data_IF_633572196949
#
_entry.id   IF_633572196949
#
_cell.length_a   1.000
_cell.length_b   1.000
_cell.length_c   1.000
_cell.angle_alpha   90.00
_cell.angle_beta   90.00
_cell.angle_gamma   90.00
#
_symmetry.space_group_name_H-M   'P 1'
#
loop_
_entity.id
_entity.type
_entity.pdbx_description
1 polymer ?
#
# COMPACT_ATOMS: atom_id res chain seq x y z
N UNK A 1 -89.52 -23.63 -23.92
CA UNK A 1 -88.07 -24.31 -24.22
C UNK A 1 -86.85 -23.98 -24.84
N UNK A 2 -87.38 -23.51 -26.27
CA UNK A 2 -86.49 -23.15 -27.25
C UNK A 2 -85.06 -21.49 -27.09
N UNK A 3 -85.81 -20.63 -26.08
CA UNK A 3 -84.73 -19.62 -25.09
C UNK A 3 -83.81 -19.84 -24.42
N UNK A 4 -83.80 -21.42 -23.74
CA UNK A 4 -83.05 -21.73 -23.01
C UNK A 4 -81.52 -22.41 -23.79
N UNK A 5 -82.03 -23.21 -24.81
CA UNK A 5 -81.50 -23.73 -25.49
C UNK A 5 -79.99 -22.80 -26.20
N UNK A 6 -80.75 -21.78 -26.95
CA UNK A 6 -80.13 -21.05 -27.69
C UNK A 6 -78.99 -20.14 -26.26
N UNK A 7 -79.69 -19.79 -25.25
CA UNK A 7 -78.72 -19.15 -24.42
C UNK A 7 -77.90 -19.89 -24.05
N UNK A 8 -77.90 -21.07 -23.37
CA UNK A 8 -77.05 -22.67 -23.00
C UNK A 8 -75.70 -22.92 -24.65
N UNK A 9 -75.98 -22.32 -25.63
CA UNK A 9 -75.67 -22.32 -26.59
C UNK A 9 -74.52 -21.14 -26.90
N UNK A 10 -74.89 -19.98 -26.77
CA UNK A 10 -74.45 -18.46 -26.64
C UNK A 10 -73.49 -18.66 -25.96
N UNK A 11 -73.91 -19.36 -24.12
CA UNK A 11 -72.93 -19.12 -22.86
C UNK A 11 -71.95 -20.18 -23.44
N UNK A 12 -72.21 -21.10 -23.93
CA UNK A 12 -70.82 -22.29 -24.22
C UNK A 12 -69.81 -22.11 -25.59
N UNK A 13 -70.48 -21.61 -26.26
CA UNK A 13 -69.78 -21.20 -27.48
C UNK A 13 -68.93 -20.01 -27.47
N UNK A 14 -69.05 -18.76 -26.64
CA UNK A 14 -68.53 -17.61 -26.91
C UNK A 14 -68.20 -17.29 -25.54
N UNK A 15 -69.49 -17.37 -24.81
CA UNK A 15 -68.85 -16.57 -23.53
C UNK A 15 -67.92 -17.33 -22.40
N UNK A 16 -68.23 -18.95 -22.25
CA UNK A 16 -67.09 -19.47 -21.53
C UNK A 16 -65.72 -19.71 -22.20
N UNK A 17 -65.77 -19.74 -23.62
CA UNK A 17 -64.46 -19.45 -24.04
C UNK A 17 -63.21 -18.29 -24.08
N UNK A 18 -64.34 -17.23 -24.14
CA UNK A 18 -63.87 -15.89 -23.57
C UNK A 18 -63.10 -15.62 -22.48
N UNK A 19 -64.18 -16.02 -21.75
CA UNK A 19 -63.60 -15.76 -20.02
C UNK A 19 -62.60 -16.53 -19.79
N UNK A 20 -62.31 -17.52 -20.15
CA UNK A 20 -61.43 -18.71 -20.15
C UNK A 20 -59.37 -17.88 -20.71
N UNK A 21 -60.31 -17.17 -21.60
CA UNK A 21 -59.17 -16.75 -22.25
C UNK A 21 -58.56 -15.38 -21.64
N UNK A 22 -59.60 -15.09 -21.27
CA UNK A 22 -59.25 -13.59 -20.37
C UNK A 22 -58.59 -13.84 -18.78
N UNK A 23 -58.52 -15.18 -18.44
CA UNK A 23 -58.53 -15.63 -17.38
C UNK A 23 -56.81 -15.44 -17.74
N UNK A 24 -56.64 -16.53 -18.65
CA UNK A 24 -55.24 -17.43 -19.20
C UNK A 24 -54.51 -16.00 -19.18
N UNK A 25 -54.46 -14.79 -20.04
CA UNK A 25 -54.10 -13.60 -20.32
C UNK A 25 -53.50 -12.95 -19.07
N UNK A 26 -54.78 -12.55 -17.87
CA UNK A 26 -54.52 -12.50 -16.90
C UNK A 26 -53.55 -12.82 -15.94
N UNK A 27 -53.10 -14.49 -16.08
CA UNK A 27 -52.55 -15.52 -15.23
C UNK A 27 -51.07 -15.00 -15.70
N UNK A 28 -51.02 -14.93 -17.37
CA UNK A 28 -49.96 -14.98 -17.91
C UNK A 28 -49.10 -13.14 -17.36
N UNK A 29 -50.08 -12.44 -17.70
CA UNK A 29 -49.73 -10.91 -17.14
C UNK A 29 -49.26 -10.93 -15.55
N UNK A 30 -49.44 -11.72 -15.05
CA UNK A 30 -49.49 -11.65 -13.61
C UNK A 30 -47.92 -12.39 -13.29
N UNK A 31 -47.92 -13.55 -13.94
CA UNK A 31 -46.31 -14.40 -13.86
C UNK A 31 -45.22 -14.05 -14.70
N UNK A 32 -45.57 -13.26 -15.08
CA UNK A 32 -44.70 -12.00 -16.10
C UNK A 32 -44.41 -10.79 -14.85
N UNK A 33 -45.10 -10.55 -14.91
CA UNK A 33 -44.40 -9.42 -13.33
C UNK A 33 -44.01 -9.57 -12.27
N UNK A 34 -44.48 -11.37 -11.62
CA UNK A 34 -43.50 -11.62 -10.65
C UNK A 34 -42.52 -12.40 -11.11
N UNK A 35 -42.15 -12.43 -11.84
CA UNK A 35 -40.65 -13.32 -12.47
C UNK A 35 -40.01 -12.02 -12.99
N UNK A 36 -40.78 -10.86 -13.35
CA UNK A 36 -39.57 -9.64 -13.34
C UNK A 36 -39.65 -9.36 -11.78
N UNK A 37 -40.31 -8.85 -10.68
CA UNK A 37 -39.99 -8.67 -9.37
C UNK A 37 -39.12 -9.70 -8.98
N UNK A 38 -38.88 -11.44 -9.36
CA UNK A 38 -38.06 -11.99 -8.45
C UNK A 38 -36.26 -11.63 -9.34
N UNK A 39 -36.08 -11.12 -10.55
CA UNK A 39 -35.24 -11.22 -11.37
C UNK A 39 -34.58 -9.68 -10.54
N UNK A 40 -35.39 -8.91 -10.35
CA UNK A 40 -34.88 -7.55 -9.90
C UNK A 40 -34.65 -7.81 -8.13
N UNK A 41 -35.37 -9.21 -7.35
CA UNK A 41 -34.88 -9.11 -6.15
C UNK A 41 -33.45 -9.78 -6.04
N UNK A 42 -32.83 -10.77 -7.10
CA UNK A 42 -31.84 -11.50 -7.04
C UNK A 42 -31.17 -10.49 -7.65
N UNK A 43 -30.90 -10.00 -8.51
CA UNK A 43 -29.94 -8.55 -8.73
C UNK A 43 -29.38 -8.25 -7.78
N UNK A 44 -30.37 -7.42 -7.04
CA UNK A 44 -30.51 -6.43 -5.59
C UNK A 44 -29.58 -7.50 -4.92
N UNK A 45 -29.58 -9.02 -4.67
CA UNK A 45 -29.06 -9.67 -3.18
C UNK A 45 -27.47 -9.75 -4.04
N UNK A 46 -27.00 -9.86 -4.78
CA UNK A 46 -26.25 -9.58 -6.14
C UNK A 46 -25.11 -8.66 -5.77
N UNK A 47 -25.86 -7.21 -5.81
CA UNK A 47 -25.51 -6.14 -5.47
C UNK A 47 -25.22 -5.94 -4.04
N UNK A 48 -25.57 -6.11 -3.18
CA UNK A 48 -25.53 -6.40 -1.71
C UNK A 48 -24.32 -7.13 -1.52
N UNK A 49 -24.22 -8.59 -1.96
CA UNK A 49 -23.26 -9.30 -1.25
C UNK A 49 -21.83 -9.04 -2.16
N UNK A 50 -21.64 -8.56 -3.33
CA UNK A 50 -20.69 -7.40 -3.88
C UNK A 50 -20.37 -6.27 -3.12
N UNK A 51 -21.15 -5.72 -2.80
CA UNK A 51 -20.83 -4.70 -1.64
C UNK A 51 -19.99 -4.71 -0.47
N UNK A 52 -20.64 -5.63 0.11
CA UNK A 52 -20.36 -6.28 1.37
C UNK A 52 -19.04 -7.44 1.23
N UNK A 53 -18.42 -7.65 -0.25
CA UNK A 53 -17.34 -8.64 -0.68
C UNK A 53 -16.31 -7.16 -0.34
N UNK A 54 -16.58 -5.84 -1.31
CA UNK A 54 -15.25 -5.00 -1.56
C UNK A 54 -15.36 -4.38 -0.11
N UNK A 55 -16.34 -4.09 0.62
CA UNK A 55 -16.15 -3.48 1.91
C UNK A 55 -15.50 -4.05 2.91
N UNK A 56 -15.54 -5.57 2.88
CA UNK A 56 -14.35 -6.65 3.48
C UNK A 56 -13.29 -6.35 3.27
N UNK A 57 -12.79 -6.55 1.89
CA UNK A 57 -11.61 -6.42 1.24
C UNK A 57 -10.72 -4.87 1.72
N UNK A 58 -11.55 -3.77 1.66
CA UNK A 58 -11.28 -2.80 2.29
C UNK A 58 -10.86 -2.25 3.57
N UNK A 59 -11.62 -2.98 5.02
CA UNK A 59 -11.41 -3.25 6.07
C UNK A 59 -10.31 -4.23 6.41
N UNK A 60 -9.72 -5.18 5.69
CA UNK A 60 -9.02 -6.14 5.85
C UNK A 60 -7.34 -5.70 5.39
N UNK A 61 -7.69 -4.67 4.40
CA UNK A 61 -6.66 -4.00 4.00
C UNK A 61 -6.51 -3.11 5.11
N UNK A 62 -7.30 -2.40 5.45
CA UNK A 62 -7.54 -0.94 6.43
C UNK A 62 -6.60 -1.68 7.86
N UNK A 63 -6.82 -2.60 8.31
CA UNK A 63 -6.06 -3.52 9.39
C UNK A 63 -4.61 -3.57 9.22
N UNK A 64 -4.11 -3.96 7.89
CA UNK A 64 -2.81 -4.13 7.81
C UNK A 64 -2.11 -3.17 7.92
N UNK A 65 -2.91 -1.85 7.32
CA UNK A 65 -1.68 -0.83 7.31
C UNK A 65 -1.45 -0.10 8.24
N UNK A 66 -2.57 -0.50 9.29
CA UNK A 66 -2.46 0.49 11.04
C UNK A 66 -1.53 -0.77 11.36
N UNK A 67 -1.77 -2.20 11.56
CA UNK A 67 -0.34 -2.99 12.00
C UNK A 67 1.12 -2.52 11.69
N UNK A 68 1.12 -2.90 10.26
CA UNK A 68 2.48 -2.12 10.07
C UNK A 68 3.01 -0.51 9.92
N UNK A 69 1.86 0.37 10.57
CA UNK A 69 2.51 1.66 10.65
C UNK A 69 3.14 1.48 12.88
N UNK A 70 2.32 0.40 13.34
CA UNK A 70 2.73 0.32 14.58
C UNK A 70 3.66 0.24 14.70
N UNK A 71 4.24 -1.18 13.85
CA UNK A 71 5.49 -1.95 13.72
C UNK A 71 6.42 -0.92 13.53
N UNK A 72 6.60 0.36 12.43
CA UNK A 72 7.05 0.79 11.94
C UNK A 72 7.83 1.61 13.20
N UNK A 73 6.49 2.36 14.08
CA UNK A 73 7.04 3.22 15.09
C UNK A 73 7.21 3.05 15.91
N UNK A 74 6.97 1.38 16.33
CA UNK A 74 7.74 0.63 17.61
C UNK A 74 9.42 0.61 17.22
N UNK A 75 8.69 -0.10 16.08
CA UNK A 75 10.85 -0.36 15.53
C UNK A 75 11.92 0.93 15.47
N UNK A 76 11.57 2.19 14.85
CA UNK A 76 11.70 3.70 14.99
C UNK A 76 12.31 3.88 16.67
N UNK A 77 11.41 4.08 17.11
CA UNK A 77 11.62 4.45 18.98
C UNK A 77 12.76 3.34 19.53
N UNK A 78 12.87 2.16 19.40
CA UNK A 78 13.43 1.24 19.49
C UNK A 78 14.93 1.49 19.01
N UNK A 79 14.64 1.85 17.74
CA UNK A 79 16.20 1.79 16.86
C UNK A 79 16.86 3.55 17.69
N UNK A 80 16.14 4.49 17.98
CA UNK A 80 16.77 5.85 19.00
C UNK A 80 17.24 5.33 19.82
N UNK A 81 16.16 4.57 20.96
CA UNK A 81 16.73 4.26 22.09
C UNK A 81 18.27 3.98 22.12
N UNK A 82 18.34 2.88 21.22
CA UNK A 82 19.43 1.82 20.87
C UNK A 82 20.41 2.67 20.28
N UNK A 83 19.69 3.72 19.32
CA UNK A 83 21.41 4.75 18.78
C UNK A 83 21.83 5.41 20.08
N UNK A 84 20.98 5.83 20.99
CA UNK A 84 21.91 6.27 22.37
C UNK A 84 22.98 5.55 23.11
N UNK A 85 22.71 4.64 23.19
CA UNK A 85 23.39 3.44 24.22
C UNK A 85 24.57 2.39 23.40
N UNK A 86 24.78 2.57 22.13
CA UNK A 86 25.67 1.44 21.70
C UNK A 86 27.25 1.97 20.95
N UNK A 87 28.18 1.83 21.51
CA UNK A 87 29.23 1.47 21.19
C UNK A 87 29.49 0.22 20.25
N UNK A 88 30.01 -0.06 18.49
CA UNK A 88 30.09 -0.35 17.59
C UNK A 88 30.37 -1.99 17.72
N UNK A 89 29.60 -2.84 17.69
CA UNK A 89 29.79 -4.66 17.44
C UNK A 89 29.88 -4.43 15.68
N UNK A 90 30.85 -4.99 15.50
CA UNK A 90 31.73 -5.28 14.36
C UNK A 90 31.33 -6.46 14.23
N UNK A 91 30.70 -6.74 12.39
CA UNK A 91 30.20 -8.11 12.06
C UNK A 91 31.73 -8.77 11.78
N UNK A 92 31.88 -9.79 11.93
CA UNK A 92 33.25 -10.95 11.75
C UNK A 92 32.66 -11.34 9.99
N UNK A 93 33.71 -10.52 8.84
CA UNK A 93 33.56 -11.37 7.90
C UNK A 93 35.05 -11.54 7.10
N UNK A 94 35.23 -13.46 6.89
CA UNK A 94 35.72 -13.97 6.86
C UNK A 94 36.70 -13.53 5.58
N UNK A 95 37.74 -12.98 5.08
CA UNK A 95 38.78 -13.03 4.23
C UNK A 95 40.12 -12.28 4.67
N UNK A 96 41.21 -13.15 4.57
CA UNK A 96 42.52 -13.56 3.74
C UNK A 96 43.11 -11.63 4.92
N UNK A 97 43.89 -12.01 5.71
CA UNK A 97 44.47 -10.83 6.87
C UNK A 97 44.63 -9.49 6.39
N UNK A 98 44.97 -9.18 5.05
CA UNK A 98 45.56 -8.04 4.23
C UNK A 98 44.01 -7.30 4.08
N UNK A 99 43.43 -7.96 3.97
CA UNK A 99 41.78 -7.19 2.94
C UNK A 99 41.07 -6.91 3.98
N UNK A 100 40.92 -7.76 5.24
CA UNK A 100 39.98 -7.27 5.90
C UNK A 100 40.06 -5.72 6.55
N UNK A 101 41.09 -5.46 6.97
CA UNK A 101 41.68 -4.07 7.40
C UNK A 101 40.98 -2.93 6.74
N UNK A 102 41.50 -3.28 4.75
CA UNK A 102 40.23 -2.74 4.02
C UNK A 102 39.28 -2.50 4.23
N UNK A 103 38.35 -3.64 4.43
CA UNK A 103 36.71 -3.73 4.00
C UNK A 103 36.48 -3.25 5.65
N UNK A 104 37.01 -3.09 6.68
CA UNK A 104 36.84 -2.28 7.70
C UNK A 104 36.46 -1.07 7.65
N UNK A 105 37.70 -0.72 7.19
CA UNK A 105 37.78 1.00 6.82
C UNK A 105 37.22 1.53 6.21
N UNK A 106 36.16 0.41 5.01
CA UNK A 106 35.52 1.12 3.81
C UNK A 106 33.92 0.73 4.51
N UNK A 107 33.79 -0.22 5.98
CA UNK A 107 33.05 -0.12 6.09
C UNK A 107 32.67 1.15 7.52
N UNK A 108 33.37 1.36 7.87
CA UNK A 108 34.00 2.46 8.73
C UNK A 108 33.63 3.96 8.44
N UNK A 109 33.92 4.15 7.32
CA UNK A 109 33.38 5.37 6.10
C UNK A 109 31.84 5.30 5.36
N UNK A 110 31.66 4.12 5.61
CA UNK A 110 30.62 4.36 5.06
C UNK A 110 29.45 4.12 6.51
N UNK A 111 29.42 4.24 7.25
CA UNK A 111 28.68 4.26 8.70
C UNK A 111 29.05 6.20 9.00
N UNK A 112 30.59 6.45 8.67
CA UNK A 112 30.21 7.93 8.73
C UNK A 112 29.39 8.63 7.80
N UNK A 113 29.24 8.00 6.30
CA UNK A 113 28.77 8.71 5.41
C UNK A 113 27.24 8.20 5.87
N UNK A 114 26.81 7.66 6.27
CA UNK A 114 25.55 6.98 6.75
C UNK A 114 24.60 7.88 7.54
N UNK A 115 25.67 8.68 8.80
CA UNK A 115 25.36 9.49 9.80
C UNK A 115 25.69 11.39 9.11
N UNK A 116 26.17 11.29 8.31
CA UNK A 116 26.69 12.65 7.60
C UNK A 116 25.41 12.52 6.56
N UNK A 117 24.97 13.94 6.31
CA UNK A 117 23.55 14.42 5.26
C UNK A 117 23.97 14.26 4.20
N UNK A 118 25.25 13.60 3.41
CA UNK A 118 25.66 14.05 2.27
C UNK A 118 24.76 13.22 1.11
N UNK A 119 24.18 12.02 1.96
CA UNK A 119 23.04 11.45 0.86
C UNK A 119 22.05 11.74 0.58
N UNK A 120 21.55 13.25 1.03
CA UNK A 120 20.76 13.71 0.63
C UNK A 120 20.79 14.55 -0.93
N UNK A 121 21.89 14.83 -1.35
CA UNK A 121 22.56 15.48 -2.37
C UNK A 121 21.83 14.46 -3.67
N UNK A 122 21.08 15.55 -4.53
CA UNK A 122 20.73 14.90 -5.32
C UNK A 122 21.64 13.95 -6.62
N UNK A 123 21.27 13.31 -7.10
CA UNK A 123 22.19 12.79 -8.57
C UNK A 123 23.19 11.74 -7.41
N UNK A 124 23.45 11.51 -6.17
CA UNK A 124 24.44 10.70 -5.70
C UNK A 124 24.36 9.22 -6.48
N UNK A 125 25.92 9.12 -6.33
CA UNK A 125 25.96 7.66 -7.38
C UNK A 125 26.84 7.01 -6.88
N UNK A 126 27.16 5.68 -7.32
CA UNK A 126 28.24 4.72 -6.32
C UNK A 126 29.52 5.48 -6.59
N UNK A 127 30.00 6.10 -8.17
CA UNK A 127 31.11 6.31 -8.61
C UNK A 127 31.37 7.47 -7.52
N UNK A 128 30.40 8.47 -6.91
CA UNK A 128 30.68 9.60 -6.09
C UNK A 128 31.62 9.20 -4.73
N UNK A 129 30.10 7.87 -4.23
CA UNK A 129 30.94 7.76 -3.04
C UNK A 129 31.86 7.25 -3.32
N UNK A 130 32.35 6.18 -4.24
CA UNK A 130 33.70 5.27 -4.02
C UNK A 130 34.79 6.52 -4.08
N UNK A 131 34.44 7.64 -4.82
CA UNK A 131 35.65 8.33 -4.64
C UNK A 131 35.90 9.57 -3.84
N UNK A 132 34.77 9.43 -2.97
CA UNK A 132 34.38 9.90 -1.41
C UNK A 132 35.65 8.97 -0.70
N UNK A 133 34.85 8.28 -0.41
CA UNK A 133 35.84 7.10 0.30
C UNK A 133 37.36 6.09 -0.11
N UNK A 134 37.91 6.68 -0.81
CA UNK A 134 39.40 6.85 -1.70
C UNK A 134 39.22 5.01 -1.80
N UNK A 135 38.49 4.59 -2.85
CA UNK A 135 38.21 3.00 -3.41
C UNK A 135 37.19 3.23 -4.80
N UNK A 136 37.19 2.01 -5.41
CA UNK A 136 36.66 1.76 -6.95
C UNK A 136 35.08 1.49 -6.49
N UNK A 137 34.03 1.68 -7.43
CA UNK A 137 32.96 1.29 -7.29
C UNK A 137 33.05 -0.11 -7.47
N UNK A 138 33.36 -1.12 -8.08
CA UNK A 138 33.30 -2.11 -7.98
C UNK A 138 33.59 -2.64 -6.99
N UNK A 139 34.48 -3.00 -6.11
CA UNK A 139 34.77 -3.02 -4.72
C UNK A 139 33.86 -2.75 -3.47
N UNK A 140 33.18 -1.51 -3.49
CA UNK A 140 32.12 -0.21 -2.54
C UNK A 140 31.35 -1.48 -2.99
N UNK A 141 30.89 -1.91 -4.41
CA UNK A 141 29.84 -2.62 -4.92
C UNK A 141 29.39 -3.78 -4.31
N UNK A 142 30.51 -4.42 -4.14
CA UNK A 142 30.75 -5.96 -3.79
C UNK A 142 30.76 -6.14 -2.01
N UNK A 143 31.39 -4.79 -1.48
CA UNK A 143 31.30 -4.58 -0.19
C UNK A 143 29.97 -4.50 0.86
N UNK A 144 29.34 -3.04 -0.50
CA UNK A 144 27.47 -3.05 0.11
C UNK A 144 26.62 -4.53 -0.23
N UNK A 145 26.90 -4.92 -0.94
CA UNK A 145 25.88 -6.30 -1.39
C UNK A 145 26.69 -7.69 -0.20
N UNK A 146 27.96 -7.49 -0.12
CA UNK A 146 27.90 -8.32 0.84
C UNK A 146 27.80 -8.41 2.29
N UNK A 147 27.92 -7.01 2.47
CA UNK A 147 27.82 -6.60 4.05
C UNK A 147 26.15 -5.96 4.66
N UNK A 148 25.74 -5.16 3.28
CA UNK A 148 24.00 -5.38 3.46
C UNK A 148 23.02 -5.98 2.76
N UNK A 149 23.06 -6.95 1.80
CA UNK A 149 22.51 -7.91 1.05
C UNK A 149 21.88 -7.42 0.03
N UNK A 150 21.91 -5.80 -0.20
CA UNK A 150 20.72 -4.98 -0.99
C UNK A 150 22.12 -4.33 -2.20
N UNK A 151 21.73 -3.83 -3.54
CA UNK A 151 22.77 -3.24 -4.21
C UNK A 151 22.50 -1.65 -3.53
N UNK A 152 23.46 -0.62 -4.34
CA UNK A 152 24.23 0.44 -3.65
C UNK A 152 22.43 1.27 -4.08
N UNK A 153 21.18 1.08 -5.06
CA UNK A 153 20.75 2.26 -5.23
C UNK A 153 19.76 2.08 -4.15
N UNK A 154 19.08 0.19 -4.11
CA UNK A 154 18.45 0.18 -2.89
C UNK A 154 18.65 0.67 -1.48
N UNK A 155 20.19 0.65 -1.39
CA UNK A 155 21.11 0.78 -0.34
C UNK A 155 20.89 2.30 0.07
N UNK A 156 21.10 3.21 -0.66
CA UNK A 156 20.84 4.68 -0.81
C UNK A 156 19.36 4.80 -0.18
N UNK A 157 18.42 4.43 -1.12
CA UNK A 157 17.13 4.71 -0.59
C UNK A 157 16.76 4.36 0.77
N UNK A 158 17.21 3.15 1.62
CA UNK A 158 17.22 2.47 2.52
C UNK A 158 17.61 3.97 3.61
N UNK A 159 18.61 4.18 3.47
CA UNK A 159 19.01 5.43 4.66
C UNK A 159 18.12 6.65 3.90
N UNK A 160 18.09 6.82 2.31
CA UNK A 160 17.29 8.51 2.43
C UNK A 160 15.28 8.41 3.13
N UNK A 161 15.04 7.10 3.10
CA UNK A 161 13.72 6.93 3.68
C UNK A 161 13.85 6.85 5.32
N UNK A 162 14.66 6.44 5.86
CA UNK A 162 15.23 5.96 7.47
C UNK A 162 15.08 7.59 7.81
N UNK A 163 15.99 8.13 6.71
CA UNK A 163 16.17 10.02 7.18
C UNK A 163 14.39 10.68 7.32
N UNK A 164 13.85 10.36 6.34
CA UNK A 164 12.62 10.73 5.91
C UNK A 164 11.45 10.42 6.94
N UNK A 165 11.57 9.32 7.21
CA UNK A 165 11.15 8.94 8.68
C UNK A 165 11.34 9.69 9.99
N UNK A 166 12.65 9.74 10.37
CA UNK A 166 13.27 10.71 10.92
C UNK A 166 12.57 12.19 11.34
N UNK A 167 12.24 12.57 10.20
CA UNK A 167 12.24 13.92 9.66
C UNK A 167 10.87 14.15 9.67
N UNK A 168 10.14 13.48 9.35
CA UNK A 168 8.96 13.75 9.60
C UNK A 168 8.20 13.36 11.24
N UNK A 169 8.72 12.38 11.71
CA UNK A 169 8.59 12.24 13.29
C UNK A 169 8.85 13.53 14.22
N UNK A 170 10.17 14.20 13.72
CA UNK A 170 10.33 15.23 14.28
C UNK A 170 10.00 16.59 14.17
N UNK A 171 9.77 16.62 13.10
CA UNK A 171 9.05 18.01 12.38
C UNK A 171 7.95 18.33 12.07
N UNK A 172 6.74 19.33 12.60
CA UNK A 172 5.46 19.02 12.46
C UNK A 172 5.47 20.06 10.66
N UNK A 173 6.33 20.90 10.44
CA UNK A 173 6.35 21.92 9.92
C UNK A 173 6.21 21.06 8.07
N UNK A 174 7.15 19.74 7.96
CA UNK A 174 7.49 18.89 6.78
C UNK A 174 6.10 18.36 6.38
N UNK A 175 5.08 18.10 7.20
CA UNK A 175 4.28 17.29 7.24
C UNK A 175 3.10 17.89 6.48
N UNK A 176 3.26 19.20 6.44
CA UNK A 176 2.63 20.46 5.10
C UNK A 176 2.87 20.64 3.94
N UNK A 177 3.84 19.95 3.46
CA UNK A 177 4.50 19.68 2.01
C UNK A 177 4.33 18.95 1.25
N UNK A 178 4.19 19.11 -0.30
CA UNK A 178 3.71 18.69 -0.86
C UNK A 178 5.04 17.45 -1.11
N UNK A 179 4.23 16.04 -1.40
CA UNK A 179 5.33 14.96 -1.42
C UNK A 179 6.71 14.93 -2.25
N UNK A 180 6.38 16.09 -3.24
CA UNK A 180 7.80 16.50 -4.50
C UNK A 180 8.40 16.87 -3.56
N UNK A 181 8.37 18.11 -2.39
CA UNK A 181 8.85 18.77 -1.49
C UNK A 181 9.72 17.96 -0.50
N UNK A 182 9.17 16.79 -0.08
CA UNK A 182 9.51 16.21 0.84
C UNK A 182 10.33 15.13 0.35
N UNK A 183 10.04 14.73 -1.01
CA UNK A 183 11.04 13.90 -2.23
C UNK A 183 12.71 14.63 -2.24
N UNK A 184 12.34 15.99 -2.21
CA UNK A 184 13.62 16.83 -2.68
C UNK A 184 14.48 16.99 -1.72
N UNK A 185 13.44 17.25 -0.46
CA UNK A 185 14.41 17.16 1.07
C UNK A 185 15.07 16.39 1.78
N UNK A 186 14.85 15.08 1.57
CA UNK A 186 15.48 13.51 1.51
C UNK A 186 16.38 13.13 0.20
N UNK A 187 16.56 13.72 -0.71
CA UNK A 187 17.43 13.35 -2.01
C UNK A 187 16.64 12.89 -2.83
N UNK A 188 15.47 12.59 -3.46
CA UNK A 188 15.25 12.25 -4.49
C UNK A 188 14.25 13.24 -5.20
N UNK A 189 14.92 13.59 -6.93
CA UNK A 189 14.33 14.38 -7.93
C UNK A 189 12.49 14.07 -8.00
N UNK A 190 12.14 12.60 -7.79
CA UNK A 190 10.84 12.52 -8.22
C UNK A 190 9.75 11.91 -6.79
N UNK A 191 8.99 12.81 -6.81
CA UNK A 191 7.79 12.07 -5.60
C UNK A 191 7.55 10.65 -5.97
N UNK A 192 7.32 10.47 -7.41
CA UNK A 192 6.95 8.91 -7.55
C UNK A 192 7.72 7.76 -7.58
N UNK A 193 9.24 8.00 -7.44
CA UNK A 193 10.56 7.26 -6.94
C UNK A 193 10.61 7.24 -5.66
N UNK A 194 10.35 8.23 -5.01
CA UNK A 194 10.44 8.53 -3.31
C UNK A 194 9.25 7.61 -2.80
N UNK A 195 7.93 8.06 -3.40
CA UNK A 195 6.58 7.51 -2.94
C UNK A 195 7.01 5.80 -3.26
N UNK A 196 7.66 5.22 -4.12
CA UNK A 196 7.66 3.73 -4.48
C UNK A 196 8.84 3.18 -3.43
N UNK A 197 9.84 3.93 -3.02
CA UNK A 197 10.72 3.50 -2.13
C UNK A 197 10.14 3.24 -0.55
N UNK A 198 9.44 4.54 -0.63
CA UNK A 198 9.16 4.73 0.93
C UNK A 198 7.52 3.38 1.27
N UNK A 199 7.30 3.21 0.10
CA UNK A 199 5.81 2.05 0.32
C UNK A 199 6.60 0.74 0.31
N UNK A 200 7.66 0.36 -0.35
CA UNK A 200 8.68 -0.45 -0.40
C UNK A 200 9.06 -1.22 0.77
N UNK A 201 10.01 -0.03 1.66
CA UNK A 201 10.49 -0.29 2.58
C UNK A 201 9.59 0.01 4.19
N UNK A 202 8.59 0.55 4.38
CA UNK A 202 7.66 0.87 5.28
C UNK A 202 6.58 -0.08 5.13
N UNK A 203 5.79 -0.74 3.65
CA UNK A 203 4.85 -1.58 3.99
C UNK A 203 3.78 -0.27 3.92
N UNK A 204 3.91 0.82 3.62
CA UNK A 204 2.17 1.73 3.80
C UNK A 204 2.74 2.78 3.27
N UNK A 205 1.61 3.77 2.58
CA UNK A 205 2.19 4.71 1.51
C UNK A 205 2.28 6.43 2.41
N UNK A 206 3.12 6.84 1.99
CA UNK A 206 3.51 8.34 2.24
C UNK A 206 2.58 8.99 2.76
N UNK A 207 1.33 9.29 2.54
CA UNK A 207 -0.19 10.05 2.28
C UNK A 207 -0.57 9.05 3.50
N UNK A 208 -1.04 8.20 3.79
CA UNK A 208 -0.92 7.07 4.70
C UNK A 208 -0.27 7.28 6.38
N UNK A 209 0.99 6.94 6.23
CA UNK A 209 1.97 7.77 7.65
C UNK A 209 1.68 9.10 7.66
N UNK A 210 1.75 10.22 6.75
CA UNK A 210 1.56 11.50 7.43
C UNK A 210 0.05 11.52 8.01
N UNK A 211 -0.66 11.15 7.52
CA UNK A 211 -2.29 10.75 8.29
C UNK A 211 -2.16 10.15 9.41
N UNK A 212 -1.26 9.39 9.62
CA UNK A 212 -1.58 8.45 11.26
C UNK A 212 -0.50 9.54 11.91
N UNK A 213 0.62 9.95 11.53
CA UNK A 213 1.22 10.82 12.62
C UNK A 213 0.36 11.96 13.19
N UNK A 214 0.03 12.54 12.08
CA UNK A 214 -1.18 13.46 12.57
C UNK A 214 -2.26 13.32 13.31
N UNK A 215 -2.62 12.11 13.37
CA UNK A 215 -3.46 11.61 14.14
C UNK A 215 -3.46 10.89 15.32
N UNK A 216 -1.55 11.05 15.60
CA UNK A 216 -1.42 10.65 16.78
C UNK A 216 -1.16 11.60 17.93
N UNK A 217 -2.33 11.96 19.42
CA UNK A 217 -1.78 12.81 20.10
C UNK A 217 -0.71 13.26 20.31
N UNK A 218 0.02 14.74 20.18
CA UNK A 218 1.41 14.41 20.56
C UNK A 218 1.11 14.71 22.03
N UNK A 219 2.19 13.54 22.62
CA UNK A 219 2.75 13.67 24.04
C UNK A 219 3.89 14.72 24.10
N UNK A 220 3.43 16.16 24.32
CA UNK A 220 3.76 17.40 24.51
C UNK A 220 4.37 17.04 26.03
#
# INVERSE_FOLDING_TARGET
MKHNHLRKKIVNKYEIPLLLSEKERLISELDKSNSFKKISIFILVIITSLFLFIAFYFFKKNKKNKKRFNDLMLGFDSKKKLSNNKNTDLIEITTTELSEELVKDVLNKLLIFEKSNKFIKNDYTLNSLAKELKTNSTYLSKIINSSKQVNFSNYLNKIRIEYAIEKLTTDKTIRNYTVQAIAEDVGFNKAQSFSTAFQKQTGISITYFIKQINNKPTEN
#
